data_IF_028009945387
#
_entry.id   IF_028009945387
#
_cell.length_a   1.000
_cell.length_b   1.000
_cell.length_c   1.000
_cell.angle_alpha   90.00
_cell.angle_beta   90.00
_cell.angle_gamma   90.00
#
_symmetry.space_group_name_H-M   'P 1'
#
loop_
_entity.id
_entity.type
_entity.pdbx_description
1 polymer ?
#
# COMPACT_ATOMS: atom_id res chain seq x y z
N UNK A 1 20.62 3.37 -12.98
CA UNK A 1 19.38 4.00 -13.48
C UNK A 1 19.20 3.87 -14.68
N UNK A 2 17.85 3.35 -15.43
CA UNK A 2 17.68 3.31 -16.97
C UNK A 2 17.70 4.38 -17.46
N UNK A 3 18.64 4.89 -18.25
CA UNK A 3 18.14 5.79 -19.32
C UNK A 3 18.07 5.47 -20.58
N UNK A 4 17.61 6.19 -21.04
CA UNK A 4 16.59 5.95 -22.60
C UNK A 4 17.79 5.67 -23.43
N UNK A 5 18.87 5.92 -23.63
CA UNK A 5 20.37 5.82 -23.97
C UNK A 5 21.18 4.84 -23.43
N UNK A 6 21.31 4.78 -21.83
CA UNK A 6 22.34 3.73 -21.78
C UNK A 6 21.82 3.58 -19.72
N UNK A 7 22.77 2.42 -18.99
CA UNK A 7 22.20 2.84 -17.53
C UNK A 7 23.68 3.15 -17.03
N UNK A 8 22.80 4.20 -16.10
CA UNK A 8 23.71 5.24 -15.57
C UNK A 8 23.67 4.75 -14.18
N UNK A 9 24.69 5.47 -13.57
CA UNK A 9 24.81 5.74 -11.92
C UNK A 9 23.69 6.58 -11.58
N UNK A 10 22.92 6.52 -10.73
CA UNK A 10 22.18 7.66 -10.12
C UNK A 10 22.79 8.78 -9.26
N UNK A 11 24.23 8.45 -9.11
CA UNK A 11 25.11 9.52 -9.34
C UNK A 11 25.57 10.93 -9.98
N UNK A 12 25.27 10.65 -11.08
CA UNK A 12 25.54 10.63 -12.73
C UNK A 12 24.30 11.13 -13.59
N UNK A 13 22.96 10.94 -13.20
CA UNK A 13 21.87 11.64 -13.46
C UNK A 13 21.45 13.30 -12.75
N UNK A 14 21.13 13.68 -14.22
CA UNK A 14 20.99 15.21 -13.83
C UNK A 14 19.21 15.76 -14.48
N UNK A 15 18.96 16.91 -14.34
CA UNK A 15 17.81 17.17 -14.89
C UNK A 15 17.89 17.04 -16.22
N UNK A 16 17.53 17.39 -16.94
CA UNK A 16 16.55 16.66 -18.43
C UNK A 16 16.86 15.65 -19.16
N UNK A 17 18.31 14.63 -18.23
CA UNK A 17 18.11 13.49 -18.71
C UNK A 17 16.87 12.74 -19.02
N UNK A 18 16.73 11.91 -20.28
CA UNK A 18 16.04 11.07 -20.59
C UNK A 18 15.65 9.91 -19.72
N UNK A 19 14.88 9.28 -18.94
CA UNK A 19 14.63 8.09 -18.22
C UNK A 19 13.62 7.72 -18.84
N UNK A 20 13.88 6.13 -18.16
CA UNK A 20 12.73 4.79 -18.87
C UNK A 20 12.07 5.01 -17.60
N UNK A 21 10.22 4.94 -17.34
CA UNK A 21 9.31 4.75 -16.64
C UNK A 21 8.17 3.71 -16.71
N UNK A 22 7.96 2.98 -16.16
CA UNK A 22 6.29 1.97 -16.28
C UNK A 22 5.24 3.22 -16.80
N UNK A 23 4.48 3.13 -17.60
CA UNK A 23 3.55 4.02 -18.11
C UNK A 23 1.88 2.99 -18.28
N UNK A 24 1.89 2.34 -17.79
CA UNK A 24 0.78 1.58 -17.63
C UNK A 24 0.89 0.20 -18.55
N UNK A 25 0.43 -1.00 -17.64
CA UNK A 25 -0.20 -2.10 -18.67
C UNK A 25 0.80 -3.13 -18.98
N UNK A 26 1.93 -3.01 -18.15
CA UNK A 26 3.48 -3.82 -19.22
C UNK A 26 3.92 -2.82 -19.67
N UNK A 27 3.96 -1.49 -20.44
CA UNK A 27 4.24 -0.23 -20.97
C UNK A 27 5.79 0.28 -20.66
N UNK A 28 6.49 1.13 -20.74
CA UNK A 28 7.42 1.66 -20.62
C UNK A 28 7.28 3.03 -21.93
N UNK A 29 7.48 4.12 -21.07
CA UNK A 29 7.85 5.13 -21.74
C UNK A 29 9.30 5.69 -21.05
N UNK A 30 9.59 7.10 -21.94
CA UNK A 30 10.98 8.17 -21.64
C UNK A 30 10.12 9.79 -21.11
N UNK A 31 10.72 9.73 -19.95
CA UNK A 31 10.55 10.90 -19.57
C UNK A 31 11.51 11.81 -18.69
N UNK A 32 11.79 13.00 -18.44
CA UNK A 32 13.29 13.31 -18.69
C UNK A 32 12.80 14.02 -16.90
N UNK A 33 14.04 13.77 -16.43
CA UNK A 33 14.56 14.82 -15.24
C UNK A 33 14.21 15.86 -14.81
N UNK A 34 12.93 16.37 -14.07
CA UNK A 34 12.74 17.77 -13.63
C UNK A 34 13.83 18.06 -12.62
N UNK A 35 14.09 17.59 -11.62
CA UNK A 35 14.92 17.71 -10.60
C UNK A 35 15.69 16.59 -9.29
N UNK A 36 16.57 16.52 -8.65
CA UNK A 36 17.74 15.63 -8.72
C UNK A 36 17.79 15.86 -7.07
N UNK A 37 17.14 14.86 -6.22
CA UNK A 37 16.94 15.29 -4.72
C UNK A 37 18.32 14.37 -3.88
N UNK A 38 18.99 15.11 -3.45
CA UNK A 38 20.12 14.76 -2.57
C UNK A 38 20.12 14.90 -1.53
N UNK A 39 19.88 13.62 -0.45
CA UNK A 39 20.27 13.54 0.59
C UNK A 39 21.64 13.28 1.23
N UNK A 40 22.79 14.32 1.32
CA UNK A 40 23.77 14.14 1.32
C UNK A 40 24.47 13.70 2.53
N UNK A 41 23.82 13.39 4.04
CA UNK A 41 24.50 13.21 5.37
C UNK A 41 23.32 12.29 5.94
N UNK A 42 23.10 11.15 4.92
CA UNK A 42 21.90 9.89 5.15
C UNK A 42 23.10 9.17 6.34
N UNK A 43 22.54 8.72 7.47
CA UNK A 43 22.58 7.96 8.76
C UNK A 43 21.58 7.39 9.23
N UNK A 44 21.22 6.03 9.31
CA UNK A 44 20.46 5.04 9.12
C UNK A 44 20.32 3.68 8.31
N UNK A 45 18.79 2.89 8.27
CA UNK A 45 18.69 2.23 8.01
C UNK A 45 18.61 1.65 6.10
N UNK A 46 19.39 1.03 5.61
CA UNK A 46 18.73 1.10 3.79
C UNK A 46 19.10 -0.20 3.46
N UNK A 47 17.51 -0.33 3.74
CA UNK A 47 17.33 -1.85 2.58
C UNK A 47 18.02 -2.21 1.23
N UNK A 48 18.45 -3.28 1.05
CA UNK A 48 18.62 -4.16 0.41
C UNK A 48 17.61 -5.39 0.03
N UNK A 49 17.09 -4.99 -1.22
CA UNK A 49 15.91 -6.44 -1.56
C UNK A 49 16.35 -6.67 -2.57
N UNK A 50 15.98 -8.48 -2.63
CA UNK A 50 16.38 -9.04 -3.82
C UNK A 50 15.29 -9.73 -4.54
N UNK A 51 14.98 -9.97 -5.02
CA UNK A 51 13.93 -10.87 -6.30
C UNK A 51 14.48 -12.11 -6.43
N UNK A 52 13.50 -13.03 -7.05
CA UNK A 52 13.61 -14.65 -7.45
C UNK A 52 14.60 -14.66 -8.63
N UNK A 53 14.50 -13.51 -9.92
CA UNK A 53 15.36 -13.49 -10.93
C UNK A 53 16.47 -12.65 -10.82
N UNK A 54 16.88 -12.70 -9.20
CA UNK A 54 18.41 -11.40 -9.47
C UNK A 54 18.44 -10.38 -8.82
N UNK A 55 17.42 -9.51 -9.37
CA UNK A 55 16.84 -7.83 -9.06
C UNK A 55 17.04 -7.11 -7.83
N UNK A 56 18.36 -6.66 -7.63
CA UNK A 56 18.56 -5.63 -6.51
C UNK A 56 17.94 -4.56 -6.58
N UNK A 57 17.12 -4.46 -4.89
CA UNK A 57 17.12 -2.46 -4.82
C UNK A 57 17.57 -2.42 -3.87
N UNK A 58 18.56 -0.96 -3.49
CA UNK A 58 18.90 -0.42 -2.06
C UNK A 58 18.25 0.76 -1.87
N UNK A 59 17.40 1.14 -0.83
CA UNK A 59 16.37 1.94 -0.87
C UNK A 59 16.19 2.41 0.64
N UNK A 60 16.26 3.51 1.12
CA UNK A 60 15.95 3.78 2.31
C UNK A 60 14.01 3.31 2.66
N UNK A 61 14.31 3.03 3.88
CA UNK A 61 12.76 2.62 4.41
C UNK A 61 11.21 3.20 3.73
N UNK A 62 11.38 5.31 3.49
CA UNK A 62 10.33 5.70 3.19
C UNK A 62 10.28 5.81 1.74
N UNK A 63 11.63 5.09 0.72
CA UNK A 63 11.03 5.11 -0.48
C UNK A 63 10.18 4.37 -1.21
N UNK A 64 9.49 5.44 -2.01
CA UNK A 64 8.18 4.94 -2.47
C UNK A 64 8.50 3.65 -3.41
N UNK A 65 8.01 2.53 -3.13
CA UNK A 65 7.84 1.38 -3.98
C UNK A 65 6.44 0.98 -4.19
N UNK A 66 6.33 -0.21 -5.15
CA UNK A 66 5.35 -0.76 -5.56
C UNK A 66 5.45 -2.51 -4.96
N UNK A 67 4.37 -2.44 -4.29
CA UNK A 67 4.21 -4.33 -4.04
C UNK A 67 2.90 -4.67 -4.04
N UNK A 68 2.87 -6.26 -4.22
CA UNK A 68 0.88 -6.80 -3.87
C UNK A 68 1.47 -7.55 -3.42
N UNK A 69 0.25 -8.47 -2.33
CA UNK A 69 0.58 -9.98 -2.03
C UNK A 69 0.39 -10.88 -3.61
N UNK A 70 1.24 -12.04 -3.25
CA UNK A 70 1.17 -13.14 -4.01
C UNK A 70 0.68 -14.73 -3.25
N UNK A 71 -0.74 -14.52 -4.35
CA UNK A 71 -1.04 -15.92 -3.48
C UNK A 71 -0.69 -17.02 -3.80
N UNK A 72 0.50 -17.03 -4.10
CA UNK A 72 0.67 -18.68 -5.08
C UNK A 72 2.15 -18.69 -3.30
N UNK A 73 2.36 -17.28 -2.72
CA UNK A 73 3.63 -17.89 -1.91
C UNK A 73 2.72 -18.19 -0.16
N UNK A 74 3.25 -19.10 -0.03
CA UNK A 74 2.89 -19.78 1.01
C UNK A 74 3.93 -19.12 2.53
N UNK A 75 3.58 -18.17 3.37
CA UNK A 75 3.90 -17.85 3.95
C UNK A 75 3.75 -17.76 5.56
N UNK A 76 3.66 -17.37 6.76
CA UNK A 76 2.73 -17.08 8.09
C UNK A 76 3.20 -15.40 8.40
N UNK A 77 2.51 -15.50 8.62
CA UNK A 77 2.16 -13.51 8.57
C UNK A 77 1.26 -13.15 9.46
N UNK A 78 2.79 -12.59 9.96
CA UNK A 78 2.86 -11.80 11.30
C UNK A 78 2.06 -10.49 11.06
N UNK A 79 0.66 -9.91 11.30
CA UNK A 79 0.12 -8.48 11.17
C UNK A 79 -0.25 -7.99 11.97
N UNK A 80 -0.64 -6.71 11.76
CA UNK A 80 -1.21 -5.52 13.06
C UNK A 80 -2.53 -5.25 12.11
N UNK A 81 -3.30 -5.39 12.91
CA UNK A 81 -4.92 -5.29 12.45
C UNK A 81 -5.23 -3.87 13.45
N UNK A 82 -5.88 -2.31 12.95
CA UNK A 82 -6.82 -1.60 13.00
C UNK A 82 -8.31 -1.86 13.32
N UNK A 83 -9.16 -1.36 14.07
CA UNK A 83 -10.32 -0.62 14.38
C UNK A 83 -10.16 0.31 14.65
N UNK A 84 -11.02 1.28 14.03
CA UNK A 84 -10.49 2.88 14.65
C UNK A 84 -11.68 3.32 15.51
N UNK A 85 -12.29 2.16 15.76
CA UNK A 85 -13.54 2.47 16.87
C UNK A 85 -13.19 2.26 18.06
N UNK A 86 -12.18 0.89 18.06
CA UNK A 86 -11.39 0.06 19.36
C UNK A 86 -9.79 0.17 19.48
N UNK A 87 -9.02 0.20 18.56
CA UNK A 87 -7.69 0.39 18.48
C UNK A 87 -6.98 -0.88 18.12
N UNK A 88 -5.97 -1.74 18.51
CA UNK A 88 -5.28 -2.22 17.43
C UNK A 88 -4.49 -3.49 18.20
N UNK A 89 -4.25 -4.25 17.82
CA UNK A 89 -3.67 -5.89 17.80
C UNK A 89 -3.00 -6.21 16.85
N UNK A 90 -2.57 -7.41 17.53
CA UNK A 90 -1.76 -8.36 16.45
C UNK A 90 -2.04 -9.19 16.25
N UNK A 91 -1.71 -10.69 15.09
CA UNK A 91 -2.20 -11.86 15.03
C UNK A 91 -1.18 -12.34 13.89
N UNK A 92 -1.82 -13.64 13.93
CA UNK A 92 -0.82 -14.55 13.30
C UNK A 92 -1.80 -14.99 12.27
N UNK A 93 -1.71 -15.19 10.83
CA UNK A 93 -2.16 -16.37 9.94
C UNK A 93 -1.08 -17.12 8.46
N UNK A 94 -1.54 -18.27 8.57
CA UNK A 94 -0.77 -19.03 7.34
C UNK A 94 -1.76 -19.16 5.89
N UNK A 95 -2.72 -18.10 6.13
CA UNK A 95 -3.66 -17.50 4.61
C UNK A 95 -4.40 -16.26 4.42
N UNK A 96 -3.71 -15.19 4.65
CA UNK A 96 -4.06 -13.82 4.58
C UNK A 96 -4.82 -13.29 3.60
N UNK A 97 -4.72 -13.97 2.39
CA UNK A 97 -5.52 -13.99 1.33
C UNK A 97 -7.17 -14.54 1.47
N UNK A 98 -7.20 -15.59 2.10
CA UNK A 98 -8.43 -16.26 2.43
C UNK A 98 -8.98 -15.63 3.53
N UNK A 99 -8.24 -15.22 4.46
CA UNK A 99 -8.87 -14.23 5.35
C UNK A 99 -9.28 -12.86 4.81
N UNK A 100 -8.61 -12.02 4.42
CA UNK A 100 -9.06 -11.14 3.74
C UNK A 100 -10.14 -11.15 3.15
N UNK A 101 -10.19 -12.12 1.93
CA UNK A 101 -11.77 -12.28 0.99
C UNK A 101 -12.89 -12.58 2.06
N UNK A 102 -13.04 -13.58 3.02
CA UNK A 102 -13.27 -13.85 4.37
C UNK A 102 -14.16 -12.32 4.81
N UNK A 103 -13.01 -11.54 5.02
CA UNK A 103 -13.65 -10.50 5.62
C UNK A 103 -14.18 -9.42 4.53
N UNK A 104 -14.10 -9.60 3.25
CA UNK A 104 -14.75 -8.80 2.70
C UNK A 104 -15.57 -9.19 2.09
N UNK A 105 -16.28 -10.61 2.17
CA UNK A 105 -17.62 -11.61 1.43
C UNK A 105 -18.64 -11.62 2.48
N UNK A 106 -18.41 -10.78 3.19
CA UNK A 106 -19.38 -10.89 4.33
C UNK A 106 -20.84 -10.67 4.01
N UNK A 107 -21.55 -11.65 3.88
CA UNK A 107 -23.14 -11.67 3.61
C UNK A 107 -23.70 -11.19 5.02
N UNK A 108 -24.75 -10.21 4.91
CA UNK A 108 -25.48 -9.57 5.94
C UNK A 108 -25.44 -10.86 7.25
N UNK A 109 -25.55 -12.22 7.08
CA UNK A 109 -26.14 -12.96 8.52
C UNK A 109 -24.51 -13.21 8.90
N UNK A 110 -23.75 -13.60 8.51
CA UNK A 110 -22.78 -13.75 9.51
C UNK A 110 -21.52 -12.90 9.98
N UNK A 111 -22.02 -11.55 9.77
CA UNK A 111 -21.34 -10.61 9.77
C UNK A 111 -21.41 -10.11 11.21
N UNK A 112 -21.91 -10.86 12.24
CA UNK A 112 -21.71 -10.90 13.58
C UNK A 112 -21.02 -11.43 14.10
N UNK A 113 -20.34 -12.37 13.27
CA UNK A 113 -19.33 -13.76 13.82
C UNK A 113 -18.09 -13.13 13.33
N UNK A 114 -18.07 -12.32 12.58
CA UNK A 114 -16.72 -11.82 11.99
C UNK A 114 -15.89 -10.41 12.47
N UNK A 115 -14.86 -10.07 12.52
CA UNK A 115 -14.38 -9.52 13.08
C UNK A 115 -14.36 -8.30 11.86
N UNK A 116 -14.27 -6.53 12.33
CA UNK A 116 -14.58 -5.19 12.22
C UNK A 116 -13.24 -5.27 11.99
N UNK A 117 -12.35 -4.62 10.81
CA UNK A 117 -10.71 -4.16 10.38
C UNK A 117 -10.88 -3.19 9.70
N UNK A 118 -10.44 -2.26 9.50
CA UNK A 118 -10.37 -0.95 8.82
C UNK A 118 -8.97 -1.19 8.37
N UNK A 119 -7.65 -1.36 8.92
CA UNK A 119 -6.58 -1.35 8.18
C UNK A 119 -5.65 -2.51 8.60
N UNK A 120 -4.83 -2.61 7.77
CA UNK A 120 -3.87 -4.15 8.23
C UNK A 120 -2.47 -4.09 7.99
N UNK A 121 -1.23 -3.58 8.58
CA UNK A 121 -0.03 -3.80 8.36
C UNK A 121 0.28 -4.93 8.15
N UNK A 122 1.39 -5.96 7.14
CA UNK A 122 2.08 -6.76 7.57
C UNK A 122 3.43 -6.55 7.79
N UNK A 123 3.51 -7.15 9.53
CA UNK A 123 5.01 -6.89 9.78
C UNK A 123 6.03 -7.40 9.47
N UNK A 124 6.00 -8.82 8.96
CA UNK A 124 6.75 -9.81 8.91
C UNK A 124 6.09 -11.18 8.35
N UNK A 125 6.62 -11.57 7.29
CA UNK A 125 6.52 -12.63 6.34
C UNK A 125 7.42 -13.93 6.47
N UNK A 126 6.98 -15.07 7.27
CA UNK A 126 8.59 -16.38 6.96
C UNK A 126 7.55 -17.08 7.07
N UNK A 127 8.30 -18.35 6.50
CA UNK A 127 8.48 -19.60 6.15
C UNK A 127 8.02 -20.75 7.65
N UNK A 128 8.12 -20.12 8.54
CA UNK A 128 8.65 -20.82 9.62
C UNK A 128 7.61 -20.73 10.65
N UNK A 129 6.67 -21.27 10.88
CA UNK A 129 5.60 -21.83 12.09
C UNK A 129 6.12 -20.90 13.14
N UNK A 130 7.26 -21.87 13.88
CA UNK A 130 7.73 -21.69 14.89
C UNK A 130 8.18 -19.97 14.94
N UNK A 131 9.04 -19.27 14.23
CA UNK A 131 9.65 -17.74 14.21
C UNK A 131 7.88 -16.97 14.26
N UNK A 132 7.24 -17.33 13.27
CA UNK A 132 5.62 -16.06 13.67
C UNK A 132 5.54 -16.06 14.64
N UNK A 133 5.04 -17.61 15.33
CA UNK A 133 4.59 -17.56 16.65
C UNK A 133 5.65 -16.96 17.38
N UNK A 134 6.93 -17.24 17.23
CA UNK A 134 7.39 -16.62 18.78
C UNK A 134 7.86 -14.64 18.51
N UNK A 135 7.60 -14.33 17.31
CA UNK A 135 7.85 -13.04 16.81
C UNK A 135 6.16 -12.94 17.44
N UNK A 136 4.67 -13.26 17.44
CA UNK A 136 3.80 -12.80 17.68
C UNK A 136 3.79 -12.64 18.92
N UNK A 137 4.39 -13.61 20.10
CA UNK A 137 4.18 -13.56 21.15
C UNK A 137 5.36 -12.39 22.13
N UNK A 138 6.43 -12.07 20.79
CA UNK A 138 7.48 -11.06 21.13
C UNK A 138 6.63 -9.72 21.41
N UNK A 139 5.94 -9.56 20.37
CA UNK A 139 5.33 -8.05 19.81
C UNK A 139 3.67 -8.48 20.82
N UNK A 140 2.97 -9.06 21.46
CA UNK A 140 2.11 -9.23 22.26
C UNK A 140 3.25 -8.88 24.20
N UNK A 141 4.33 -9.57 23.81
CA UNK A 141 4.85 -8.98 25.69
C UNK A 141 5.63 -7.87 25.20
N UNK A 142 6.36 -7.11 24.53
CA UNK A 142 7.42 -6.42 24.15
C UNK A 142 6.10 -5.18 24.22
N UNK A 143 5.44 -4.97 23.45
CA UNK A 143 4.66 -3.64 23.46
C UNK A 143 3.67 -3.86 24.15
N UNK A 144 3.20 -5.09 24.78
CA UNK A 144 1.84 -4.64 25.52
C UNK A 144 0.15 -4.79 24.16
N UNK A 145 0.51 -5.40 22.98
CA UNK A 145 -0.16 -4.97 21.92
C UNK A 145 -1.11 -6.46 22.54
N UNK A 146 -2.59 -6.39 22.68
CA UNK A 146 -3.36 -7.55 22.65
C UNK A 146 -3.23 -8.82 21.68
N UNK A 147 -3.61 -10.04 21.19
CA UNK A 147 -3.44 -11.04 20.44
C UNK A 147 -4.63 -11.50 20.55
N UNK A 148 -5.90 -10.79 20.51
CA UNK A 148 -7.05 -11.45 20.82
C UNK A 148 -8.06 -10.81 19.84
N UNK A 149 -9.12 -11.64 19.27
CA UNK A 149 -10.38 -10.27 18.01
C UNK A 149 -10.74 -9.33 19.03
N UNK A 150 -11.19 -8.18 18.10
CA UNK A 150 -11.86 -7.04 18.39
C UNK A 150 -13.15 -7.55 18.95
N UNK A 151 -13.80 -8.48 18.48
CA UNK A 151 -15.15 -8.99 19.22
C UNK A 151 -14.66 -10.51 19.77
N UNK A 152 -16.08 -10.85 21.03
CA UNK A 152 -16.83 -11.86 22.10
C UNK A 152 -17.11 -12.30 21.46
N UNK A 153 -17.81 -12.46 20.20
CA UNK A 153 -17.85 -13.43 19.04
C UNK A 153 -17.35 -14.32 18.15
N UNK A 154 -16.54 -13.72 18.14
CA UNK A 154 -15.72 -14.19 16.97
C UNK A 154 -15.03 -16.00 17.62
N UNK A 155 -14.82 -17.10 16.25
CA UNK A 155 -14.62 -18.47 16.74
C UNK A 155 -13.68 -18.60 17.97
N UNK A 156 -12.72 -17.76 17.54
CA UNK A 156 -11.15 -17.87 18.38
C UNK A 156 -11.09 -16.71 19.65
N UNK A 157 -12.38 -16.31 19.80
CA UNK A 157 -12.78 -15.29 21.13
C UNK A 157 -12.71 -16.68 22.41
N UNK A 158 -11.79 -16.16 23.41
CA UNK A 158 -11.91 -16.87 24.70
C UNK A 158 -12.59 -15.70 25.69
N UNK A 159 -13.05 -14.71 25.34
CA UNK A 159 -13.36 -13.84 26.60
C UNK A 159 -15.20 -13.14 25.63
N UNK A 160 -15.75 -12.73 26.59
CA UNK A 160 -17.42 -12.48 26.30
C UNK A 160 -17.26 -10.99 26.05
N UNK A 161 -17.69 -10.29 24.75
CA UNK A 161 -17.51 -8.89 24.19
C UNK A 161 -17.72 -8.31 25.45
N UNK A 162 -17.99 -7.68 26.57
CA UNK A 162 -17.97 -6.69 27.51
C UNK A 162 -16.44 -7.00 27.84
N UNK A 163 -15.73 -8.33 27.81
CA UNK A 163 -14.50 -8.04 28.47
C UNK A 163 -13.29 -7.73 27.58
N UNK A 164 -13.66 -8.27 25.89
CA UNK A 164 -13.03 -7.47 25.24
C UNK A 164 -12.62 -6.24 24.97
N UNK A 165 -14.29 -5.30 25.60
CA UNK A 165 -14.10 -4.03 25.09
C UNK A 165 -13.09 -3.12 26.29
N UNK A 166 -13.51 -4.13 27.37
CA UNK A 166 -12.70 -3.14 28.28
C UNK A 166 -11.24 -3.49 28.38
N UNK A 167 -11.06 -4.38 28.10
CA UNK A 167 -9.34 -5.15 27.64
C UNK A 167 -8.56 -4.01 26.63
N UNK A 168 -9.72 -3.84 25.87
CA UNK A 168 -9.37 -2.20 24.83
C UNK A 168 -9.50 -0.88 25.24
N UNK A 169 -10.14 -0.80 26.07
CA UNK A 169 -10.28 0.54 26.98
C UNK A 169 -8.97 1.03 27.83
N UNK A 170 -8.81 -0.51 28.75
CA UNK A 170 -7.50 -0.29 29.32
C UNK A 170 -6.31 -0.35 29.13
N UNK A 171 -5.81 -0.53 27.63
CA UNK A 171 -4.99 -0.77 27.13
C UNK A 171 -4.77 0.45 25.78
N UNK A 172 -3.70 1.55 26.17
CA UNK A 172 -3.54 2.12 24.91
C UNK A 172 -3.03 1.79 23.83
N UNK A 173 -3.48 0.74 23.04
CA UNK A 173 -2.90 0.23 21.74
C UNK A 173 -2.45 1.21 20.43
N UNK A 174 -2.87 2.55 20.65
CA UNK A 174 -2.13 3.23 19.15
C UNK A 174 -1.31 3.72 19.88
N UNK A 175 -0.99 4.25 21.10
CA UNK A 175 0.71 4.04 21.28
C UNK A 175 1.48 3.32 21.34
N UNK A 176 0.92 2.20 21.53
CA UNK A 176 1.96 0.92 21.80
C UNK A 176 2.02 0.62 20.12
N UNK A 177 1.19 0.22 19.53
CA UNK A 177 0.92 0.26 17.91
C UNK A 177 2.32 1.11 17.06
N UNK A 178 2.22 2.04 17.00
CA UNK A 178 2.85 3.24 16.97
C UNK A 178 4.33 2.91 17.01
N UNK A 179 4.81 2.73 18.65
CA UNK A 179 6.15 2.01 18.64
C UNK A 179 6.13 0.67 17.68
N UNK A 180 5.61 -0.27 17.71
CA UNK A 180 5.91 -1.63 17.18
C UNK A 180 5.87 -0.58 15.81
N UNK A 181 5.14 0.00 15.18
CA UNK A 181 5.71 0.48 13.62
C UNK A 181 6.99 1.18 13.89
N UNK A 182 7.02 2.06 14.58
CA UNK A 182 8.65 2.68 14.53
C UNK A 182 10.11 1.83 14.64
N UNK A 183 10.01 0.59 15.46
CA UNK A 183 11.21 -0.24 15.41
C UNK A 183 11.02 -1.11 14.10
N UNK A 184 10.07 -1.72 13.26
CA UNK A 184 10.28 -2.08 12.45
C UNK A 184 10.90 -1.21 11.23
N UNK A 185 10.93 0.02 11.45
CA UNK A 185 10.75 1.32 10.26
C UNK A 185 9.75 1.15 9.16
N UNK A 186 8.14 0.84 9.83
CA UNK A 186 7.30 0.96 9.29
C UNK A 186 5.98 2.38 9.50
N UNK A 187 4.92 2.62 8.61
CA UNK A 187 5.18 4.09 8.54
C UNK A 187 3.11 3.86 8.75
N UNK A 188 2.76 4.67 9.78
CA UNK A 188 0.88 4.25 10.43
C UNK A 188 0.21 4.86 8.59
N UNK A 189 0.64 5.71 8.27
CA UNK A 189 -0.20 6.11 7.17
C UNK A 189 -0.29 5.56 5.78
N UNK A 190 0.59 4.50 5.85
CA UNK A 190 0.48 3.15 4.58
C UNK A 190 0.26 1.68 5.11
N UNK A 191 -0.52 1.66 5.32
CA UNK A 191 -1.92 -0.27 5.12
C UNK A 191 -0.92 -0.39 4.08
N UNK A 192 -0.92 -2.15 4.47
CA UNK A 192 -0.99 -2.96 3.32
C UNK A 192 -2.02 -3.22 2.67
N UNK A 193 -3.19 -2.78 3.26
CA UNK A 193 -4.52 -3.23 3.62
C UNK A 193 -5.61 -2.00 3.42
N UNK A 194 -6.40 -1.39 3.27
CA UNK A 194 -7.83 -0.62 3.71
C UNK A 194 -8.89 -1.58 3.23
N UNK A 195 -9.72 -1.89 4.50
CA UNK A 195 -10.54 -2.66 4.57
C UNK A 195 -11.79 -1.96 5.38
N UNK A 196 -13.15 -1.25 4.30
CA UNK A 196 -14.15 -1.21 4.74
C UNK A 196 -15.20 -1.64 3.89
N UNK A 197 -15.70 -1.95 4.92
CA UNK A 197 -17.10 -2.70 4.81
C UNK A 197 -18.09 -1.76 4.08
N UNK A 198 -18.62 -1.69 2.81
CA UNK A 198 -19.96 -1.40 2.43
C UNK A 198 -21.00 -2.09 3.40
N UNK A 199 -21.58 -1.59 4.61
CA UNK A 199 -22.52 -1.97 5.55
C UNK A 199 -23.49 -1.63 4.88
N UNK A 200 -24.78 -2.55 5.01
CA UNK A 200 -26.07 -1.74 4.50
C UNK A 200 -26.70 -0.99 5.53
N UNK A 201 -26.47 -0.76 6.19
CA UNK A 201 -27.01 0.78 7.33
C UNK A 201 -26.17 1.93 6.93
N UNK A 202 -27.33 3.02 7.11
CA UNK A 202 -27.26 4.31 6.94
C UNK A 202 -26.17 4.90 7.26
N UNK A 203 -24.90 4.85 7.00
CA UNK A 203 -23.21 5.12 7.30
C UNK A 203 -22.46 4.05 6.86
N UNK A 204 -22.76 3.22 6.36
CA UNK A 204 -22.04 2.61 5.52
C UNK A 204 -20.39 3.05 4.43
N UNK A 205 -18.88 3.10 5.28
CA UNK A 205 -18.14 3.92 4.64
C UNK A 205 -17.65 3.84 3.25
N UNK A 206 -18.24 4.46 1.95
CA UNK A 206 -17.22 3.87 1.19
C UNK A 206 -16.01 4.19 0.69
N UNK A 207 -15.11 2.74 0.07
CA UNK A 207 -13.89 3.49 -0.24
C UNK A 207 -13.79 3.87 -1.54
N UNK A 208 -12.92 5.05 -2.21
CA UNK A 208 -12.94 5.17 -2.82
C UNK A 208 -11.16 4.23 -3.51
N UNK A 209 -11.43 3.87 -4.90
CA UNK A 209 -10.48 3.16 -5.01
C UNK A 209 -9.44 3.89 -6.37
N UNK A 210 -8.38 4.57 -5.89
CA UNK A 210 -7.77 5.13 -6.83
C UNK A 210 -7.06 4.21 -7.55
N UNK A 211 -6.62 4.10 -8.95
CA UNK A 211 -5.40 3.24 -9.37
C UNK A 211 -5.30 4.51 -10.61
N UNK A 212 -3.81 4.89 -10.13
CA UNK A 212 -2.51 4.85 -11.48
C UNK A 212 -2.55 3.95 -12.54
N UNK A 213 -2.62 4.86 -13.62
CA UNK A 213 -2.81 3.78 -15.02
C UNK A 213 -3.44 3.13 -15.14
N UNK A 214 -4.89 2.86 -14.73
CA UNK A 214 -6.05 1.54 -14.46
C UNK A 214 -7.14 2.00 -15.21
N UNK A 215 -6.78 3.34 -16.06
CA UNK A 215 -7.98 3.09 -17.16
C UNK A 215 -7.09 2.55 -18.33
N UNK A 216 -8.37 1.84 -19.07
CA UNK A 216 -7.99 1.13 -20.36
C UNK A 216 -7.59 1.41 -21.21
N UNK A 217 -7.72 3.33 -21.59
CA UNK A 217 -7.71 4.38 -22.77
C UNK A 217 -6.68 4.86 -22.45
N UNK A 218 -5.34 5.57 -23.35
CA UNK A 218 -4.04 6.14 -23.23
C UNK A 218 -4.79 7.71 -22.92
N UNK A 219 -3.66 8.23 -22.33
CA UNK A 219 -3.92 9.79 -22.27
C UNK A 219 -3.59 10.32 -23.62
N UNK A 220 -4.57 11.35 -24.06
CA UNK A 220 -4.77 12.07 -25.25
C UNK A 220 -3.34 12.73 -25.59
N UNK A 221 -2.82 13.16 -24.29
CA UNK A 221 -1.75 14.42 -24.38
C UNK A 221 -0.46 14.12 -23.57
N UNK A 222 -0.64 12.43 -22.98
CA UNK A 222 0.30 11.81 -22.70
C UNK A 222 0.96 10.52 -23.24
N UNK A 223 2.10 9.77 -23.34
CA UNK A 223 2.60 8.49 -23.65
C UNK A 223 1.71 7.56 -22.71
N UNK A 224 1.06 7.94 -21.51
CA UNK A 224 0.94 7.12 -20.27
C UNK A 224 -0.82 6.72 -20.60
N UNK A 225 -0.85 5.72 -19.89
CA UNK A 225 -2.29 5.31 -19.22
C UNK A 225 -2.88 6.05 -18.58
N UNK A 226 -4.48 6.43 -18.78
CA UNK A 226 -5.26 6.94 -18.10
C UNK A 226 -5.85 6.74 -16.70
N UNK A 227 -5.85 7.24 -15.42
CA UNK A 227 -5.78 7.35 -14.47
C UNK A 227 -7.46 6.51 -14.11
N UNK A 228 -7.63 6.07 -13.20
CA UNK A 228 -8.83 5.39 -12.75
C UNK A 228 -9.47 5.45 -11.54
N UNK A 229 -10.37 6.22 -11.37
CA UNK A 229 -11.29 6.52 -9.79
C UNK A 229 -12.66 5.46 -10.14
N UNK A 230 -12.50 4.67 -9.26
CA UNK A 230 -13.92 3.93 -8.34
C UNK A 230 -14.71 4.12 -7.36
N UNK A 231 -15.29 4.03 -7.33
CA UNK A 231 -16.51 4.35 -6.15
C UNK A 231 -17.49 2.74 -6.14
N UNK A 232 -17.14 2.19 -5.41
CA UNK A 232 -18.27 1.17 -4.80
C UNK A 232 -19.31 1.70 -4.20
N UNK A 233 -20.76 1.92 -4.54
CA UNK A 233 -21.80 1.50 -3.60
C UNK A 233 -22.93 0.87 -3.84
N UNK A 234 -23.43 0.62 -2.56
CA UNK A 234 -24.61 -0.53 -2.09
C UNK A 234 -25.92 0.04 -2.82
N UNK A 235 -26.03 1.30 -2.10
CA UNK A 235 -27.20 2.03 -3.30
C UNK A 235 -27.34 2.22 -4.47
N UNK A 236 -28.10 2.13 -5.75
CA UNK A 236 -28.47 2.66 -6.33
C UNK A 236 -28.50 3.56 -6.79
N UNK A 237 -27.35 4.78 -7.17
CA UNK A 237 -27.09 5.78 -7.50
C UNK A 237 -28.01 6.89 -8.74
N UNK A 238 -29.27 7.08 -7.74
CA UNK A 238 -30.72 7.26 -9.11
C UNK A 238 -29.50 8.66 -9.52
N UNK A 239 -29.93 8.75 -10.93
CA UNK A 239 -29.71 9.75 -11.91
C UNK A 239 -28.67 11.19 -11.38
N UNK A 240 -27.63 11.01 -11.72
CA UNK A 240 -27.21 12.28 -11.70
C UNK A 240 -26.38 12.09 -12.95
N UNK A 241 -27.28 12.83 -14.41
CA UNK A 241 -26.79 12.46 -15.71
C UNK A 241 -25.88 13.49 -15.95
N UNK A 242 -24.67 12.64 -15.57
CA UNK A 242 -23.07 13.59 -15.94
C UNK A 242 -22.39 12.67 -16.48
N UNK A 243 -22.10 13.32 -17.71
CA UNK A 243 -21.48 12.47 -18.88
C UNK A 243 -20.33 11.95 -18.97
N UNK A 244 -19.44 12.42 -17.30
CA UNK A 244 -18.42 12.35 -17.15
C UNK A 244 -18.19 10.63 -16.40
N UNK A 245 -19.10 10.23 -16.01
CA UNK A 245 -19.39 9.06 -14.80
C UNK A 245 -19.49 7.55 -16.13
N UNK A 246 -18.80 6.33 -15.61
CA UNK A 246 -19.09 5.09 -16.09
C UNK A 246 -19.96 4.38 -15.62
N UNK A 247 -21.06 4.22 -15.35
CA UNK A 247 -21.79 3.24 -14.58
C UNK A 247 -21.96 1.88 -14.49
N UNK A 248 -21.36 0.97 -13.53
CA UNK A 248 -21.21 -0.62 -14.26
C UNK A 248 -21.63 -1.36 -13.15
N UNK A 249 -22.82 -2.27 -13.39
CA UNK A 249 -22.57 -3.35 -12.21
C UNK A 249 -21.33 -4.37 -12.07
N UNK A 250 -20.90 -3.88 -10.53
CA UNK A 250 -19.93 -4.48 -10.39
C UNK A 250 -20.13 -6.33 -9.58
N UNK A 251 -19.44 -6.62 -9.45
CA UNK A 251 -19.59 -7.91 -8.68
C UNK A 251 -20.18 -7.78 -7.56
N UNK A 252 -21.02 -8.69 -7.32
CA UNK A 252 -21.89 -9.30 -6.18
C UNK A 252 -23.24 -8.30 -5.47
N UNK A 253 -23.39 -7.13 -7.27
CA UNK A 253 -24.87 -6.41 -6.89
C UNK A 253 -24.13 -5.13 -6.16
N UNK A 254 -23.18 -4.88 -6.43
CA UNK A 254 -22.52 -2.95 -5.89
C UNK A 254 -22.74 -2.36 -7.42
N UNK A 255 -22.55 -1.38 -7.28
CA UNK A 255 -22.62 -0.25 -8.52
C UNK A 255 -21.25 0.36 -8.44
N UNK A 256 -20.61 0.31 -9.46
CA UNK A 256 -18.95 0.92 -9.59
C UNK A 256 -19.49 1.59 -10.22
N UNK A 257 -19.41 3.12 -9.88
CA UNK A 257 -18.80 4.14 -10.44
C UNK A 257 -17.55 4.43 -10.84
N UNK A 258 -17.40 4.81 -12.34
CA UNK A 258 -15.96 4.89 -12.82
C UNK A 258 -15.70 6.46 -13.24
N UNK A 259 -15.03 7.02 -13.01
CA UNK A 259 -14.20 8.46 -13.92
C UNK A 259 -13.05 7.92 -13.98
N UNK A 260 -12.36 8.41 -15.13
CA UNK A 260 -11.00 7.84 -15.95
C UNK A 260 -10.51 9.89 -16.05
N UNK A 261 -9.47 10.31 -15.63
CA UNK A 261 -8.32 11.38 -15.96
C UNK A 261 -7.42 11.01 -16.06
N UNK A 262 -6.78 12.10 -17.24
CA UNK A 262 -5.49 12.14 -18.19
C UNK A 262 -4.67 12.50 -16.72
N UNK A 263 -4.84 13.37 -16.71
CA UNK A 263 -3.75 14.53 -15.71
C UNK A 263 -3.99 13.68 -14.14
N UNK A 264 -2.74 13.75 -13.51
CA UNK A 264 -2.38 12.80 -12.75
C UNK A 264 -2.85 13.88 -10.94
N UNK A 265 -2.20 15.25 -11.59
CA UNK A 265 -2.63 16.08 -9.93
C UNK A 265 -3.82 16.33 -10.35
N UNK A 266 -4.33 16.65 -11.40
CA UNK A 266 -6.40 16.85 -11.19
C UNK A 266 -6.81 15.54 -10.48
N UNK A 267 -6.64 14.33 -11.02
CA UNK A 267 -7.05 13.17 -10.52
C UNK A 267 -6.96 13.02 -9.06
N UNK A 268 -5.78 13.37 -8.44
CA UNK A 268 -5.36 13.35 -6.85
C UNK A 268 -6.10 14.65 -6.74
N UNK A 269 -6.07 15.51 -7.04
CA UNK A 269 -6.71 16.76 -6.47
C UNK A 269 -8.68 16.71 -6.29
N UNK A 270 -9.24 15.53 -7.35
CA UNK A 270 -10.01 15.22 -7.25
C UNK A 270 -10.91 13.98 -6.23
N UNK A 271 -9.92 13.41 -6.01
CA UNK A 271 -9.86 11.79 -5.26
C UNK A 271 -9.72 12.80 -4.03
N UNK A 272 -9.06 13.93 -3.68
CA UNK A 272 -9.06 14.55 -2.35
C UNK A 272 -10.13 15.12 -1.99
N UNK A 273 -10.79 15.93 -3.31
CA UNK A 273 -11.89 16.51 -2.65
C UNK A 273 -13.17 15.35 -2.30
N UNK A 274 -13.40 14.71 -3.21
CA UNK A 274 -14.28 13.54 -2.66
C UNK A 274 -14.08 12.84 -1.47
N UNK A 275 -13.03 12.47 -0.85
CA UNK A 275 -12.62 11.77 0.39
C UNK A 275 -13.03 12.79 1.11
N UNK A 276 -12.89 13.92 1.44
CA UNK A 276 -13.44 15.22 2.36
C UNK A 276 -15.16 15.05 2.25
N UNK A 277 -15.80 15.08 1.60
CA UNK A 277 -17.11 15.16 1.61
C UNK A 277 -17.74 14.03 2.14
N UNK A 278 -17.25 12.88 2.36
CA UNK A 278 -18.23 11.82 2.42
C UNK A 278 -16.92 10.68 3.17
N UNK A 279 -16.01 10.95 3.90
CA UNK A 279 -15.36 11.13 4.97
C UNK A 279 -14.84 9.47 4.40
N UNK A 280 -14.45 9.65 3.05
CA UNK A 280 -14.16 8.50 2.26
C UNK A 280 -12.88 7.88 2.49
N UNK A 281 -12.19 6.34 2.46
CA UNK A 281 -10.78 6.57 2.75
C UNK A 281 -10.29 6.14 1.66
N UNK A 282 -9.26 6.73 1.07
CA UNK A 282 -8.60 6.21 -0.59
C UNK A 282 -8.03 4.99 -0.58
N UNK A 283 -7.74 4.06 -1.41
CA UNK A 283 -7.21 2.92 -1.31
C UNK A 283 -6.27 3.28 -2.99
N UNK A 284 -5.38 3.87 -2.68
CA UNK A 284 -4.14 4.33 -4.10
C UNK A 284 -3.72 2.36 -4.58
N UNK A 285 -4.13 2.74 -6.04
CA UNK A 285 -2.92 1.86 -6.59
C UNK A 285 -2.13 2.12 -7.87
N UNK A 286 -1.45 1.17 -8.26
CA UNK A 286 -1.00 1.51 -9.78
C UNK A 286 -0.90 0.35 -10.78
N UNK A 287 -1.21 0.45 -12.01
CA UNK A 287 -1.39 -0.77 -12.53
C UNK A 287 -0.06 -0.65 -13.48
N UNK A 288 0.84 -1.64 -13.42
CA UNK A 288 1.85 -1.22 -13.99
C UNK A 288 2.07 -2.91 -14.73
N UNK A 289 1.68 -3.75 -14.36
CA UNK A 289 1.52 -4.91 -15.40
C UNK A 289 0.35 -5.09 -16.23
N UNK A 290 -0.31 -6.09 -16.85
CA UNK A 290 -1.14 -6.89 -17.05
C UNK A 290 -2.23 -7.53 -16.11
N UNK A 291 -1.58 -7.61 -15.10
CA UNK A 291 -2.21 -8.17 -14.01
C UNK A 291 -2.78 -7.09 -13.14
N UNK A 292 -3.24 -8.11 -12.04
CA UNK A 292 -3.70 -7.00 -10.69
C UNK A 292 -2.70 -5.27 -10.43
N UNK A 293 -3.58 -4.66 -9.61
CA UNK A 293 -2.69 -3.71 -9.65
C UNK A 293 -2.25 -3.36 -8.58
N UNK A 294 -0.54 -3.03 -8.26
CA UNK A 294 0.09 -2.98 -6.75
C UNK A 294 -0.41 -1.68 -6.11
N UNK A 295 -0.43 -2.05 -4.94
CA UNK A 295 -0.08 -1.42 -3.51
C UNK A 295 1.13 -0.21 -4.19
N UNK A 296 0.69 1.22 -3.69
CA UNK A 296 1.98 2.24 -3.07
C UNK A 296 2.29 1.66 -1.59
N UNK A 297 3.53 1.33 -1.77
CA UNK A 297 4.40 0.99 -0.28
C UNK A 297 5.67 1.69 -0.22
N UNK A 298 5.83 1.80 1.26
CA UNK A 298 7.47 2.26 1.37
C UNK A 298 8.32 0.87 1.17
N UNK A 299 9.48 0.76 0.74
CA UNK A 299 10.54 0.29 0.90
C UNK A 299 10.53 -1.03 2.06
N UNK A 300 10.42 -0.31 3.35
CA UNK A 300 10.37 -0.79 4.22
C UNK A 300 8.97 -2.07 4.98
N UNK A 301 8.13 -1.67 4.00
CA UNK A 301 7.05 -2.25 4.15
C UNK A 301 6.45 -3.63 2.91
N UNK A 302 7.49 -3.43 2.36
CA UNK A 302 8.35 -4.51 1.34
C UNK A 302 8.33 -5.90 2.11
N UNK A 303 7.70 -7.06 2.07
CA UNK A 303 7.60 -8.50 2.53
C UNK A 303 8.41 -9.70 1.85
N UNK A 304 9.46 -10.22 2.31
CA UNK A 304 9.09 -11.73 1.68
C UNK A 304 8.11 -12.20 1.17
N UNK A 305 7.94 -12.82 -0.09
CA UNK A 305 6.80 -13.66 -1.37
C UNK A 305 6.41 -12.19 -1.51
N UNK A 306 6.10 -10.90 -1.57
CA UNK A 306 5.49 -10.10 -2.25
C UNK A 306 5.95 -9.93 -3.86
N UNK A 307 4.91 -9.76 -4.59
CA UNK A 307 5.03 -9.59 -6.10
C UNK A 307 5.21 -8.12 -6.13
N UNK A 308 5.89 -7.75 -7.15
CA UNK A 308 6.94 -6.17 -7.45
C UNK A 308 7.23 -6.03 -8.94
N UNK A 309 6.77 -5.02 -9.43
CA UNK A 309 7.08 -4.66 -10.57
C UNK A 309 8.71 -4.58 -10.92
N UNK A 310 9.14 -5.13 -12.13
CA UNK A 310 10.79 -5.09 -12.39
C UNK A 310 10.87 -5.01 -14.22
N UNK A 311 11.42 -4.49 -14.67
CA UNK A 311 12.16 -4.21 -16.03
C UNK A 311 12.28 -5.63 -16.31
N UNK A 312 11.40 -6.07 -17.37
CA UNK A 312 11.81 -7.65 -18.46
C UNK A 312 12.16 -7.05 -19.61
N UNK A 313 12.65 -8.32 -20.45
CA UNK A 313 13.00 -8.01 -21.72
C UNK A 313 11.67 -7.52 -22.81
N UNK A 314 10.63 -7.69 -22.32
CA UNK A 314 9.19 -7.77 -23.19
C UNK A 314 8.57 -5.85 -22.61
N UNK A 315 9.16 -5.45 -21.49
CA UNK A 315 8.35 -4.63 -20.63
C UNK A 315 8.16 -4.50 -19.37
N UNK A 316 7.00 -4.24 -18.54
CA UNK A 316 7.21 -4.31 -17.08
C UNK A 316 6.63 -5.67 -16.42
N UNK A 317 7.39 -6.77 -15.74
CA UNK A 317 6.89 -7.89 -15.66
C UNK A 317 6.72 -7.76 -14.02
N UNK A 318 6.52 -8.88 -13.64
CA UNK A 318 6.71 -9.42 -11.88
C UNK A 318 7.68 -10.16 -11.93
N UNK A 319 7.97 -9.77 -10.23
CA UNK A 319 8.77 -10.87 -9.80
C UNK A 319 8.46 -11.09 -8.17
N UNK A 320 8.98 -12.09 -7.41
CA UNK A 320 8.53 -12.32 -6.09
C UNK A 320 10.33 -11.91 -5.13
N UNK A 321 9.87 -11.40 -4.05
CA UNK A 321 10.85 -10.80 -2.94
C UNK A 321 11.38 -12.12 -2.45
N UNK A 322 12.50 -12.59 -2.35
CA UNK A 322 13.28 -13.85 -1.88
C UNK A 322 14.33 -13.48 -0.38
N UNK A 323 14.13 -12.10 -0.50
CA UNK A 323 15.06 -11.77 0.47
C UNK A 323 15.52 -9.91 1.05
N UNK A 324 15.23 -10.07 2.10
CA UNK A 324 15.07 -8.21 2.47
C UNK A 324 16.50 -8.34 3.33
N UNK A 325 17.38 -7.57 3.64
CA UNK A 325 17.81 -7.31 4.63
C UNK A 325 18.22 -5.63 5.17
N UNK A 326 18.64 -5.21 5.92
CA UNK A 326 18.65 -3.89 6.64
C UNK A 326 20.20 -4.03 7.21
N UNK A 327 20.79 -2.72 6.86
CA UNK A 327 22.26 -2.39 7.03
C UNK A 327 21.98 -0.43 7.07
N UNK A 328 22.94 -0.69 8.30
CA UNK A 328 23.38 0.77 8.82
C UNK A 328 23.74 1.16 8.02
N UNK A 329 23.75 2.30 6.91
CA UNK A 329 24.89 3.13 6.01
C UNK A 329 25.05 4.69 6.31
N UNK A 330 26.00 5.08 5.74
CA UNK A 330 26.61 6.47 5.61
C UNK A 330 26.47 6.40 4.82
N UNK A 331 25.90 7.72 3.84
CA UNK A 331 26.21 8.17 2.81
C UNK A 331 25.02 8.90 2.16
N UNK A 332 25.46 9.61 0.31
CA UNK A 332 24.18 10.04 -0.17
C UNK A 332 23.20 8.84 -0.43
N UNK A 333 21.76 9.41 0.02
CA UNK A 333 20.90 9.15 -0.88
C UNK A 333 20.16 9.95 -2.14
N UNK A 334 19.87 9.58 -2.95
CA UNK A 334 19.28 9.99 -4.40
C UNK A 334 17.74 9.92 -4.72
N UNK A 335 17.01 11.09 -4.90
CA UNK A 335 15.62 10.59 -5.33
C UNK A 335 15.24 11.29 -6.56
N UNK A 336 14.70 11.59 -7.47
CA UNK A 336 14.38 11.90 -8.20
C UNK A 336 12.44 12.73 -8.94
N UNK A 337 12.63 13.77 -9.55
CA UNK A 337 11.21 14.66 -9.94
C UNK A 337 11.22 14.60 -11.29
N UNK A 338 10.34 13.97 -11.90
CA UNK A 338 9.50 13.47 -13.06
C UNK A 338 9.17 15.10 -14.02
N UNK A 339 8.77 15.03 -14.95
CA UNK A 339 8.12 16.46 -15.58
C UNK A 339 6.57 15.53 -15.74
N UNK A 340 5.86 14.44 -16.33
CA UNK A 340 5.08 13.53 -16.48
C UNK A 340 5.01 12.39 -15.70
N UNK A 341 6.24 11.55 -15.07
CA UNK A 341 5.66 10.28 -14.50
C UNK A 341 6.30 10.33 -13.10
N UNK A 342 4.94 9.33 -12.53
CA UNK A 342 5.60 8.96 -11.08
C UNK A 342 6.18 8.05 -10.58
N UNK A 343 6.99 7.56 -11.67
CA UNK A 343 7.88 6.18 -11.39
C UNK A 343 8.86 6.19 -12.12
N UNK A 344 10.07 5.65 -11.64
CA UNK A 344 11.31 5.45 -12.81
C UNK A 344 11.72 3.99 -12.71
N UNK A 345 13.15 3.70 -13.55
CA UNK A 345 13.87 2.41 -13.70
C UNK A 345 14.93 2.56 -13.50
N UNK A 346 15.37 1.92 -11.59
CA UNK A 346 16.69 1.83 -11.14
C UNK A 346 16.76 0.30 -11.10
N UNK A 347 18.34 0.10 -11.76
CA UNK A 347 18.59 -1.71 -11.91
C UNK A 347 17.91 -2.12 -13.08
N UNK A 348 16.76 -3.08 -12.77
CA UNK A 348 15.10 -3.35 -12.80
C UNK A 348 14.29 -3.29 -12.16
N UNK A 349 14.57 -2.52 -11.22
CA UNK A 349 13.41 -2.24 -10.08
C UNK A 349 12.42 -1.18 -10.84
N UNK A 350 10.79 -0.73 -10.71
CA UNK A 350 10.22 0.02 -11.10
C UNK A 350 9.98 0.82 -9.67
N UNK A 351 10.24 2.17 -9.63
CA UNK A 351 10.17 2.64 -8.29
C UNK A 351 9.51 4.02 -8.27
N UNK A 352 8.56 4.77 -7.21
CA UNK A 352 7.82 5.59 -7.17
C UNK A 352 9.13 6.83 -7.64
N UNK A 353 8.71 8.19 -8.29
CA UNK A 353 9.23 9.49 -8.53
C UNK A 353 9.03 10.36 -7.07
N UNK A 354 10.13 10.79 -6.71
CA UNK A 354 9.57 12.11 -5.51
C UNK A 354 8.23 12.89 -6.17
N UNK A 355 7.35 13.41 -5.09
CA UNK A 355 6.34 13.84 -5.12
C UNK A 355 5.88 15.10 -4.52
N UNK A 356 6.37 15.53 -3.77
CA UNK A 356 6.45 17.00 -3.13
C UNK A 356 6.36 16.53 -1.75
N UNK A 357 6.31 15.60 -0.93
CA UNK A 357 5.79 15.38 0.42
C UNK A 357 7.47 15.10 1.48
N UNK A 358 7.48 16.39 2.01
CA UNK A 358 8.73 16.10 2.92
C UNK A 358 8.49 15.66 4.32
N UNK A 359 7.05 15.19 4.58
CA UNK A 359 6.56 14.81 5.83
C UNK A 359 6.90 13.27 5.57
N UNK A 360 7.57 12.91 5.11
CA UNK A 360 8.09 11.18 5.13
C UNK A 360 9.19 10.84 5.71
N UNK A 361 10.56 12.22 5.69
CA UNK A 361 11.17 11.52 6.83
C UNK A 361 10.57 11.79 8.16
N UNK A 362 11.26 10.44 8.96
CA UNK A 362 10.92 10.26 9.88
C UNK A 362 10.68 11.58 10.93
N UNK A 363 9.31 11.51 11.42
CA UNK A 363 8.88 12.78 12.22
C UNK A 363 10.05 12.84 13.49
N UNK A 364 10.56 14.01 13.19
CA UNK A 364 10.85 14.51 15.00
C UNK A 364 9.63 14.36 15.48
N UNK A 365 10.42 13.65 17.20
CA UNK A 365 9.38 13.26 17.70
C UNK A 365 8.47 14.31 18.63
N UNK A 366 8.45 15.63 18.33
CA UNK A 366 7.56 16.78 19.05
C UNK A 366 6.61 17.55 18.14
N UNK A 367 6.26 16.63 17.63
CA UNK A 367 5.08 18.27 17.40
C UNK A 367 3.98 17.24 16.82
N UNK A 368 2.48 17.82 18.03
CA UNK A 368 1.30 17.56 17.61
C UNK A 368 0.59 16.93 16.19
N UNK A 369 0.21 16.41 15.65
CA UNK A 369 -0.74 16.53 14.47
C UNK A 369 -2.39 16.47 15.21
N UNK A 370 -2.55 17.78 14.91
CA UNK A 370 -4.31 18.11 14.64
C UNK A 370 -4.52 16.92 14.24
#
# INVERSE_FOLDING_TARGET
MLCADQERSVREVREDTAVIGAIGWGEVGTEKVADVLVQYDHKGPVLTLTTSRGAVLRASPEHLCFGRLNPLCRQHYLYLMERSSLGFRVGLTSDLQRDLVAVQNLKLDLFHQHEVVDRLWIIEATDSLPRATFLEKLCTFKYGLPNIPFTGRHLESDLPEELVLELFNQIDTPSRAHQLLMDWYMFQDSPHITLRLAGAQAGGSNAVQFTIFGGAEKNRRQTNYTHLIRIDSNVELKRAEHQQFKRRMGARGMWNLEVTRDDLEEAQLFVKTLACLDNLEVVRKIQLTKKAPFYLLPASHLKVGMNVPIMGPHGIEEDSIVSITVDDVQGPLYDFRLNGLSNYVVGQWVVGAWQGNPARLLGKPDEPRL
#
